data_IF_388067804194
#
_entry.id   IF_388067804194
#
_cell.length_a   1.000
_cell.length_b   1.000
_cell.length_c   1.000
_cell.angle_alpha   90.00
_cell.angle_beta   90.00
_cell.angle_gamma   90.00
#
_symmetry.space_group_name_H-M   'P 1'
#
loop_
_entity.id
_entity.type
_entity.pdbx_description
1 polymer ?
#
# COMPACT_ATOMS: atom_id res chain seq x y z
N UNK A 1 22.95 20.01 4.47
CA UNK A 1 21.98 18.47 4.62
C UNK A 1 21.19 18.54 3.39
N UNK A 2 20.86 17.57 2.56
CA UNK A 2 20.65 17.22 1.66
C UNK A 2 19.51 15.90 2.31
N UNK A 3 18.44 16.61 3.18
CA UNK A 3 17.62 15.09 3.42
C UNK A 3 16.97 14.32 2.21
N UNK A 4 17.61 13.59 1.67
CA UNK A 4 16.74 12.86 0.43
C UNK A 4 15.61 12.42 0.62
N UNK A 5 14.73 13.04 0.21
CA UNK A 5 12.99 12.22 0.52
C UNK A 5 12.60 10.98 -0.17
N UNK A 6 12.68 10.24 0.34
CA UNK A 6 12.75 8.65 -0.60
C UNK A 6 11.12 8.95 -0.69
N UNK A 7 11.19 8.61 -2.21
CA UNK A 7 9.99 8.08 -3.15
C UNK A 7 9.11 7.63 -2.89
N UNK A 8 7.64 7.03 -2.44
CA UNK A 8 7.10 6.19 -2.00
C UNK A 8 5.26 5.98 -3.17
N UNK A 9 5.21 5.14 -3.07
CA UNK A 9 3.59 4.60 -3.68
C UNK A 9 3.26 4.04 -2.57
N UNK A 10 1.58 4.23 -2.84
CA UNK A 10 0.79 3.65 -2.28
C UNK A 10 0.05 2.46 -2.32
N UNK A 11 -0.82 1.70 -1.90
CA UNK A 11 -1.25 0.11 -2.14
C UNK A 11 -2.18 -0.31 -1.89
N UNK A 12 -3.70 -0.48 -2.46
CA UNK A 12 -4.57 -1.24 -1.46
C UNK A 12 -5.21 -2.11 -2.69
N UNK A 13 -5.69 -3.18 -2.77
CA UNK A 13 -6.57 -3.91 -2.92
C UNK A 13 -8.08 -3.60 -2.11
N UNK A 14 -8.92 -3.28 -2.64
CA UNK A 14 -10.26 -2.66 -2.27
C UNK A 14 -11.34 -3.87 -2.45
N UNK A 15 -11.58 -5.10 -1.35
CA UNK A 15 -12.71 -5.63 -1.12
C UNK A 15 -14.02 -5.35 -1.22
N UNK A 16 -15.13 -6.26 -2.14
CA UNK A 16 -16.43 -6.07 -2.51
C UNK A 16 -17.01 -4.96 -1.19
N UNK A 17 -16.82 -5.16 -0.13
CA UNK A 17 -17.21 -5.14 1.06
C UNK A 17 -16.83 -3.44 1.19
N UNK A 18 -16.13 -2.76 0.83
CA UNK A 18 -15.99 -1.88 1.47
C UNK A 18 -16.27 -0.38 0.67
N UNK A 19 -16.69 0.38 1.22
CA UNK A 19 -17.40 1.59 0.54
C UNK A 19 -16.28 2.36 0.01
N UNK A 20 -16.99 3.56 -0.90
CA UNK A 20 -15.88 4.34 -1.10
C UNK A 20 -15.63 5.54 -0.08
N UNK A 21 -16.05 5.73 0.83
CA UNK A 21 -15.82 6.88 2.00
C UNK A 21 -14.94 6.04 3.06
N UNK A 22 -15.08 4.69 2.97
CA UNK A 22 -13.65 4.10 3.68
C UNK A 22 -12.45 3.43 2.65
N UNK A 23 -12.73 3.43 1.45
CA UNK A 23 -11.66 3.60 0.28
C UNK A 23 -10.57 5.19 0.52
N UNK A 24 -11.48 6.16 0.57
CA UNK A 24 -11.18 8.13 1.33
C UNK A 24 -10.56 7.90 2.29
N UNK A 25 -10.83 7.37 3.34
CA UNK A 25 -10.37 7.13 4.87
C UNK A 25 -9.11 6.59 4.89
N UNK A 26 -9.26 5.50 4.26
CA UNK A 26 -7.62 5.02 4.06
C UNK A 26 -7.17 5.01 2.78
N UNK A 27 -7.51 6.50 1.85
CA UNK A 27 -6.08 6.91 1.59
C UNK A 27 -5.58 8.30 2.21
N UNK A 28 -6.66 8.91 2.74
CA UNK A 28 -5.98 9.80 3.42
C UNK A 28 -4.96 9.19 4.69
N UNK A 29 -5.19 8.09 5.44
CA UNK A 29 -4.10 7.92 6.55
C UNK A 29 -2.79 7.66 5.50
N UNK A 30 -2.98 6.61 4.51
CA UNK A 30 -1.83 6.58 3.40
C UNK A 30 -0.87 8.17 3.43
N UNK A 31 -1.77 9.15 3.04
CA UNK A 31 -0.68 10.42 2.74
C UNK A 31 -0.49 10.78 4.16
N UNK A 32 -1.30 10.64 5.52
CA UNK A 32 -0.84 11.02 6.56
C UNK A 32 0.83 10.40 7.18
N UNK A 33 0.35 9.09 6.91
CA UNK A 33 1.69 7.90 7.17
C UNK A 33 2.88 8.28 6.45
N UNK A 34 2.63 9.09 5.22
CA UNK A 34 3.84 9.56 4.05
C UNK A 34 3.91 10.93 4.71
N UNK A 35 3.73 11.56 5.34
CA UNK A 35 3.71 12.78 5.50
C UNK A 35 4.90 12.81 6.63
N UNK A 36 4.71 12.05 7.83
CA UNK A 36 4.86 11.66 9.23
C UNK A 36 6.64 11.07 8.95
N UNK A 37 6.26 10.19 7.95
CA UNK A 37 7.41 9.44 7.54
C UNK A 37 8.12 10.46 6.77
N UNK A 38 8.03 11.80 6.55
CA UNK A 38 8.49 12.15 5.06
C UNK A 38 9.14 11.85 4.07
N UNK A 39 8.23 10.90 3.41
CA UNK A 39 8.19 10.35 2.45
C UNK A 39 7.54 11.13 1.21
N UNK A 40 8.16 10.98 0.10
CA UNK A 40 7.26 11.51 -1.41
C UNK A 40 6.79 10.75 -1.72
N UNK A 41 4.76 10.51 -1.40
CA UNK A 41 4.02 10.06 -1.65
C UNK A 41 3.67 10.33 -3.05
N UNK A 42 3.92 9.24 -4.53
CA UNK A 42 3.55 9.63 -5.85
C UNK A 42 2.19 9.78 -6.06
N UNK A 43 1.69 8.56 -5.62
CA UNK A 43 0.46 7.90 -6.12
C UNK A 43 0.25 7.19 -5.49
N UNK A 44 -1.33 6.36 -5.70
CA UNK A 44 -2.22 5.33 -4.35
C UNK A 44 -2.68 4.65 -5.95
N UNK A 45 -2.11 3.32 -5.62
CA UNK A 45 -3.13 2.11 -6.54
C UNK A 45 -4.03 1.49 -5.93
N UNK A 46 -5.01 1.59 -6.42
CA UNK A 46 -6.30 0.93 -5.76
C UNK A 46 -6.77 -0.12 -6.87
N UNK A 47 -7.08 -0.93 -6.28
CA UNK A 47 -7.24 -2.73 -7.36
C UNK A 47 -8.68 -3.07 -6.65
N UNK A 48 -9.91 -2.78 -7.13
CA UNK A 48 -11.01 -3.12 -7.14
C UNK A 48 -11.95 -4.34 -7.59
N UNK A 49 -10.87 -5.33 -8.29
CA UNK A 49 -11.81 -6.43 -9.02
C UNK A 49 -11.24 -7.44 -8.52
N UNK A 50 -11.51 -8.51 -8.06
CA UNK A 50 -11.16 -9.94 -7.61
C UNK A 50 -10.59 -10.60 -8.79
N UNK A 51 -9.43 -11.38 -8.21
CA UNK A 51 -8.74 -11.73 -9.11
C UNK A 51 -7.68 -10.96 -10.39
N UNK A 52 -7.99 -10.00 -10.60
CA UNK A 52 -6.88 -9.28 -11.52
C UNK A 52 -5.89 -8.81 -10.70
N UNK A 53 -4.48 -8.73 -11.12
CA UNK A 53 -3.50 -8.15 -10.80
C UNK A 53 -2.46 -6.83 -11.34
N UNK A 54 -3.89 -6.90 -12.46
CA UNK A 54 -2.91 -5.61 -13.24
C UNK A 54 -2.73 -4.52 -12.70
N UNK A 55 -3.51 -4.08 -11.64
CA UNK A 55 -3.26 -2.61 -11.11
C UNK A 55 -1.69 -2.93 -10.03
N UNK A 56 -1.66 -3.78 -9.85
CA UNK A 56 -0.34 -4.73 -8.90
C UNK A 56 1.23 -4.65 -9.97
N UNK A 57 0.79 -5.26 -11.08
CA UNK A 57 1.44 -5.43 -11.83
C UNK A 57 1.88 -3.99 -12.43
N UNK A 58 1.01 -2.80 -12.40
CA UNK A 58 1.55 -1.37 -12.80
C UNK A 58 2.41 -0.70 -11.81
N UNK A 59 1.90 -1.35 -10.53
CA UNK A 59 2.68 -0.71 -9.69
C UNK A 59 4.00 -0.90 -9.70
N UNK A 60 4.23 -2.63 -9.91
CA UNK A 60 5.77 -3.11 -9.71
C UNK A 60 6.56 -2.55 -10.53
N UNK A 61 5.91 -2.14 -12.22
CA UNK A 61 6.58 -1.31 -13.58
C UNK A 61 7.00 -0.22 -12.95
N UNK A 62 6.24 0.69 -12.65
CA UNK A 62 6.41 2.25 -11.90
C UNK A 62 7.54 2.52 -10.97
N UNK A 63 7.29 1.31 -9.50
CA UNK A 63 8.40 1.45 -8.51
C UNK A 63 9.84 1.24 -9.16
N UNK A 64 9.67 0.19 -10.10
CA UNK A 64 11.02 -0.01 -10.49
C UNK A 64 11.55 1.12 -11.86
N UNK A 65 10.92 1.56 -12.57
CA UNK A 65 10.52 2.83 -13.41
C UNK A 65 11.40 4.12 -12.62
N UNK A 66 10.59 4.80 -11.49
CA UNK A 66 10.83 5.82 -10.82
C UNK A 66 12.20 5.39 -9.63
N UNK A 67 12.39 4.13 -9.82
CA UNK A 67 13.39 3.87 -8.47
C UNK A 67 12.90 4.38 -7.35
N UNK A 68 11.66 4.20 -6.73
CA UNK A 68 11.19 4.04 -5.81
C UNK A 68 11.76 3.13 -4.41
N UNK A 69 11.88 3.96 -3.66
CA UNK A 69 12.47 3.19 -2.46
C UNK A 69 11.51 2.67 -1.45
N UNK A 70 9.95 2.97 -1.62
CA UNK A 70 8.92 2.60 -0.32
C UNK A 70 7.87 2.51 -1.28
N UNK A 71 7.20 1.15 -0.37
CA UNK A 71 5.59 1.10 -0.60
C UNK A 71 4.76 1.12 0.68
N UNK A 72 3.97 1.83 0.65
CA UNK A 72 3.03 1.85 1.62
C UNK A 72 1.59 1.22 1.30
N UNK A 73 1.35 0.19 2.32
CA UNK A 73 0.28 -0.24 2.33
C UNK A 73 -0.55 -0.23 4.07
N UNK A 74 -1.73 -0.48 3.61
CA UNK A 74 -2.63 -0.29 4.64
C UNK A 74 -2.26 -1.16 6.16
N UNK A 75 -2.17 -2.54 5.05
CA UNK A 75 -1.88 -4.22 6.14
C UNK A 75 -1.33 -5.33 5.13
N UNK A 76 -0.82 -5.77 5.04
CA UNK A 76 -1.02 -6.94 4.06
C UNK A 76 -1.17 -7.71 3.82
N UNK A 77 -2.71 -7.68 4.79
CA UNK A 77 -3.98 -8.22 3.91
C UNK A 77 -4.66 -7.70 2.57
N UNK A 78 -3.95 -6.33 2.67
CA UNK A 78 -4.76 -5.43 1.34
C UNK A 78 -3.66 -6.37 0.13
N UNK A 79 -2.62 -7.04 0.16
CA UNK A 79 -1.96 -8.06 -1.25
C UNK A 79 -2.98 -9.19 -0.96
N UNK A 80 -3.74 -10.13 -0.31
CA UNK A 80 -3.99 -10.84 -0.42
C UNK A 80 -4.63 -11.21 1.13
N UNK A 81 -5.83 -11.90 1.20
CA UNK A 81 -6.25 -12.95 2.30
C UNK A 81 -5.72 -14.36 2.32
N UNK A 82 -4.92 -14.91 1.47
CA UNK A 82 -4.29 -15.71 0.85
C UNK A 82 -3.27 -15.79 1.25
N UNK A 83 -2.68 -16.22 2.20
CA UNK A 83 -1.43 -16.47 2.78
C UNK A 83 -0.21 -16.54 1.53
N UNK A 84 -0.41 -17.60 0.67
CA UNK A 84 0.62 -17.67 0.33
C UNK A 84 0.82 -16.59 -1.40
N UNK A 85 -0.81 -16.28 -1.79
CA UNK A 85 -0.10 -15.09 -3.03
C UNK A 85 -0.24 -13.61 -2.09
N UNK A 86 -0.23 -13.87 -0.48
CA UNK A 86 0.56 -12.65 -0.19
C UNK A 86 1.82 -12.49 -0.06
N UNK A 87 2.89 -13.64 0.25
CA UNK A 87 3.87 -13.50 0.35
C UNK A 87 5.05 -13.35 -0.91
N UNK A 88 3.81 -14.36 -1.79
CA UNK A 88 4.40 -13.70 -3.09
C UNK A 88 4.30 -12.60 -3.74
N UNK A 89 3.45 -11.72 -3.59
CA UNK A 89 3.22 -10.53 -3.78
C UNK A 89 4.29 -9.55 -3.04
N UNK A 90 4.34 -9.91 -2.02
CA UNK A 90 5.25 -8.81 -0.89
C UNK A 90 7.36 -9.35 -1.65
N UNK A 91 7.26 -10.59 -1.75
CA UNK A 91 8.93 -10.95 -2.61
C UNK A 91 8.40 -10.06 -3.68
N UNK A 92 7.29 -10.19 -4.53
CA UNK A 92 7.52 -9.27 -6.12
C UNK A 92 8.12 -7.93 -5.73
N UNK A 93 7.55 -6.99 -4.63
CA UNK A 93 8.11 -5.91 -3.86
C UNK A 93 9.48 -5.97 -3.71
N UNK A 94 9.93 -6.28 -2.70
CA UNK A 94 11.09 -6.47 -1.73
C UNK A 94 12.36 -7.13 -2.66
N UNK A 95 12.19 -8.60 -2.79
CA UNK A 95 12.89 -9.23 -3.83
C UNK A 95 13.28 -8.43 -4.93
N UNK A 96 12.39 -8.37 -5.98
CA UNK A 96 12.22 -8.39 -7.33
C UNK A 96 12.76 -6.91 -7.52
N UNK A 97 12.15 -5.92 -6.75
CA UNK A 97 11.81 -4.45 -6.83
C UNK A 97 12.93 -3.63 -6.23
N UNK A 98 13.19 -4.29 -5.34
CA UNK A 98 14.19 -3.21 -4.33
C UNK A 98 13.53 -2.24 -3.48
N UNK A 99 12.31 -3.00 -3.06
CA UNK A 99 11.53 -1.71 -2.36
C UNK A 99 10.86 -2.33 -1.08
N UNK A 100 11.21 -1.59 0.37
CA UNK A 100 10.82 -1.69 1.38
C UNK A 100 9.16 -1.48 1.12
N UNK A 101 8.18 -2.22 1.77
CA UNK A 101 7.18 -2.38 2.16
C UNK A 101 6.62 -1.55 3.65
N UNK A 102 6.05 -0.51 3.79
CA UNK A 102 5.68 0.24 5.01
C UNK A 102 4.08 -0.55 5.35
N UNK A 103 4.10 -0.97 5.91
CA UNK A 103 2.22 -1.48 6.71
C UNK A 103 2.14 -0.14 7.60
N UNK A 104 0.82 0.80 7.35
CA UNK A 104 0.29 1.49 8.61
C UNK A 104 -0.01 0.76 9.89
N UNK A 105 0.77 1.64 10.97
CA UNK A 105 0.55 1.24 12.48
C UNK A 105 -0.48 0.57 12.52
N UNK A 106 -1.29 -0.29 13.01
CA UNK A 106 -2.44 -0.39 13.57
C UNK A 106 -2.62 0.50 14.88
N UNK A 107 -3.35 2.21 14.66
CA UNK A 107 -3.53 2.39 15.72
C UNK A 107 -4.63 1.74 16.37
N UNK A 108 -4.70 1.49 17.30
CA UNK A 108 -5.28 0.54 18.26
C UNK A 108 -6.86 0.73 18.49
N UNK A 109 -7.11 1.25 17.08
CA UNK A 109 -8.95 1.46 17.28
C UNK A 109 -9.63 -0.04 16.88
N UNK A 110 -9.18 -1.18 16.28
CA UNK A 110 -10.33 -2.00 16.65
C UNK A 110 -10.91 -2.05 18.20
N UNK A 111 -12.02 -0.70 18.51
CA UNK A 111 -12.70 -0.79 19.36
C UNK A 111 -14.08 -1.16 18.69
N UNK A 112 -14.62 -2.24 18.94
CA UNK A 112 -15.63 -2.20 18.34
C UNK A 112 -16.93 -1.44 18.30
N UNK A 113 -17.14 -1.39 16.60
CA UNK A 113 -18.54 -0.49 16.67
C UNK A 113 -19.71 -1.71 17.21
N UNK A 114 -20.37 -1.55 18.33
CA UNK A 114 -21.23 -2.31 18.53
C UNK A 114 -22.78 -2.27 17.36
N UNK A 115 -22.61 -3.20 17.04
CA UNK A 115 -24.45 -3.34 16.12
C UNK A 115 -24.98 -2.63 17.38
#
# INVERSE_FOLDING_TARGET
MNHKTSVAYGYMRVFCDVTSQQVLAMEARIHRFAQVERLQLVSIYNEFVNGDQSVFNDLVTEVKRASAEVVIVPSLRHFSRNGLLQSLMLSRLEDAAGVEVLTLKEDGADREVPQ
#
